data_IF_815916061545
#
_entry.id   IF_815916061545
#
_cell.length_a   1.000
_cell.length_b   1.000
_cell.length_c   1.000
_cell.angle_alpha   90.00
_cell.angle_beta   90.00
_cell.angle_gamma   90.00
#
_symmetry.space_group_name_H-M   'P 1'
#
loop_
_entity.id
_entity.type
_entity.pdbx_description
1 polymer ?
#
# COMPACT_ATOMS: atom_id res chain seq x y z
N UNK A 1 -6.01 3.92 14.89
CA UNK A 1 -5.16 2.52 14.81
C UNK A 1 -4.81 1.27 14.17
N UNK A 2 -5.96 0.69 14.67
CA UNK A 2 -6.27 -0.80 13.75
C UNK A 2 -6.49 -0.30 12.13
N UNK A 3 -7.38 0.60 11.44
CA UNK A 3 -7.68 0.86 10.04
C UNK A 3 -6.38 1.24 9.63
N UNK A 4 -5.75 2.18 10.20
CA UNK A 4 -4.00 2.71 9.70
C UNK A 4 -3.02 1.31 9.60
N UNK A 5 -3.02 0.52 10.68
CA UNK A 5 -2.29 -0.35 10.76
C UNK A 5 -2.92 -1.70 9.27
N UNK A 6 -3.63 -1.88 9.52
CA UNK A 6 -4.66 -3.09 8.13
C UNK A 6 -4.90 -2.32 7.22
N UNK A 7 -4.69 -1.14 7.05
CA UNK A 7 -4.40 -0.35 5.44
C UNK A 7 -3.08 -0.49 4.92
N UNK A 8 -1.84 -0.21 6.27
CA UNK A 8 -0.38 -0.29 5.83
C UNK A 8 -0.51 -1.70 5.39
N UNK A 9 -0.71 -2.67 6.33
CA UNK A 9 -0.44 -4.19 6.30
C UNK A 9 -0.67 -4.66 4.49
N UNK A 10 -2.17 -4.27 4.50
CA UNK A 10 -2.51 -4.75 3.30
C UNK A 10 -1.88 -4.10 2.08
N UNK A 11 -2.04 -2.80 2.27
CA UNK A 11 -1.03 -1.99 1.44
C UNK A 11 0.63 -2.73 1.34
N UNK A 12 0.66 -3.16 2.32
CA UNK A 12 2.70 -3.84 1.75
C UNK A 12 2.11 -5.37 0.96
N UNK A 13 0.99 -5.96 1.70
CA UNK A 13 1.20 -7.08 0.98
C UNK A 13 0.31 -7.17 -0.35
N UNK A 14 -0.57 -6.25 -0.96
CA UNK A 14 -0.84 -6.52 -2.27
C UNK A 14 -0.27 -5.06 -2.99
N UNK A 15 1.07 -4.19 -2.44
CA UNK A 15 1.83 -3.67 -2.92
C UNK A 15 2.94 -4.18 -4.00
N UNK A 16 3.40 -4.72 -2.81
CA UNK A 16 4.68 -5.28 -3.07
C UNK A 16 4.07 -6.52 -4.19
N UNK A 17 3.34 -7.46 -4.20
CA UNK A 17 2.89 -8.17 -5.36
C UNK A 17 2.43 -7.80 -6.65
N UNK A 18 1.70 -6.92 -6.05
CA UNK A 18 1.44 -5.83 -8.11
C UNK A 18 2.44 -5.30 -8.48
N UNK A 19 3.91 -4.79 -7.53
CA UNK A 19 4.93 -4.59 -8.02
C UNK A 19 5.79 -5.59 -8.94
N UNK A 20 6.00 -6.61 -8.16
CA UNK A 20 6.74 -7.46 -8.53
C UNK A 20 6.20 -8.08 -10.36
N UNK A 21 4.62 -8.12 -10.56
CA UNK A 21 4.22 -7.81 -12.00
C UNK A 21 3.99 -6.73 -12.33
N UNK A 22 3.81 -5.30 -12.30
CA UNK A 22 4.10 -4.30 -12.86
C UNK A 22 5.31 -4.02 -13.30
N UNK A 23 5.88 -4.22 -12.50
CA UNK A 23 7.59 -3.18 -13.25
C UNK A 23 9.06 -4.12 -13.37
N UNK A 24 8.57 -5.16 -13.61
CA UNK A 24 9.66 -5.74 -14.06
C UNK A 24 10.61 -6.12 -13.86
N UNK A 25 10.64 -6.93 -12.28
CA UNK A 25 11.91 -6.72 -11.24
C UNK A 25 12.88 -7.24 -12.63
N UNK A 26 13.90 -6.52 -12.37
CA UNK A 26 15.53 -7.14 -12.98
C UNK A 26 16.79 -7.06 -11.73
N UNK A 27 17.15 -8.35 -11.67
CA UNK A 27 17.58 -8.91 -10.73
C UNK A 27 18.91 -7.84 -10.80
N UNK A 28 19.26 -7.77 -9.28
CA UNK A 28 20.84 -7.22 -8.61
C UNK A 28 21.69 -7.83 -9.65
N UNK A 29 22.14 -6.61 -10.60
CA UNK A 29 23.20 -7.09 -11.69
C UNK A 29 24.63 -7.02 -10.81
N UNK A 30 25.42 -7.88 -10.66
CA UNK A 30 26.99 -7.90 -10.14
C UNK A 30 27.30 -6.90 -11.57
N UNK A 31 27.55 -5.70 -11.29
CA UNK A 31 28.39 -5.31 -11.73
C UNK A 31 30.01 -4.80 -11.33
N UNK A 32 31.04 -5.04 -12.13
CA UNK A 32 32.42 -5.33 -12.19
C UNK A 32 32.58 -3.74 -12.18
N UNK A 33 33.15 -2.72 -11.24
CA UNK A 33 32.92 -1.16 -11.51
C UNK A 33 34.74 -1.10 -11.03
N UNK A 34 34.86 -0.72 -12.23
CA UNK A 34 36.68 -0.59 -12.45
C UNK A 34 36.89 1.00 -11.57
N UNK A 35 37.03 1.27 -10.35
CA UNK A 35 37.47 2.20 -9.69
C UNK A 35 38.80 2.45 -8.78
N UNK A 36 39.61 3.45 -9.87
CA UNK A 36 41.02 3.62 -9.46
C UNK A 36 42.23 2.07 -9.24
N UNK A 37 41.73 1.31 -10.45
CA UNK A 37 42.81 -0.55 -11.20
C UNK A 37 42.18 -1.00 -10.15
N UNK A 38 41.19 -1.10 -9.33
CA UNK A 38 40.85 -2.23 -8.44
C UNK A 38 39.44 -2.84 -9.00
N UNK A 39 39.12 -4.11 -9.39
CA UNK A 39 37.76 -4.45 -9.83
C UNK A 39 36.53 -4.57 -8.30
N UNK A 40 36.20 -3.88 -8.22
CA UNK A 40 34.63 -3.65 -6.95
C UNK A 40 33.45 -4.27 -7.48
N UNK A 41 33.31 -5.70 -6.80
CA UNK A 41 31.42 -6.27 -7.52
C UNK A 41 31.36 -4.90 -6.40
N UNK A 42 29.98 -4.49 -7.12
CA UNK A 42 28.75 -3.73 -6.60
C UNK A 42 27.56 -4.27 -7.27
N UNK A 43 27.14 -5.29 -5.94
CA UNK A 43 25.74 -5.45 -5.97
C UNK A 43 24.52 -4.28 -6.32
N UNK A 44 24.43 -3.83 -7.45
CA UNK A 44 23.38 -2.92 -7.81
C UNK A 44 22.26 -3.15 -7.71
N UNK A 45 21.62 -2.79 -6.06
CA UNK A 45 19.88 -2.97 -5.66
C UNK A 45 19.68 -2.49 -6.77
N UNK A 46 18.48 -2.90 -7.53
CA UNK A 46 17.17 -2.53 -8.73
C UNK A 46 16.59 -1.15 -7.84
N UNK A 47 17.30 -0.18 -7.53
CA UNK A 47 16.43 1.48 -6.96
C UNK A 47 15.01 1.53 -7.70
N UNK A 48 15.25 1.71 -9.29
CA UNK A 48 13.99 1.72 -9.58
C UNK A 48 12.94 1.10 -9.87
N UNK A 49 12.86 -0.51 -9.35
CA UNK A 49 11.96 -1.49 -9.03
C UNK A 49 11.69 -0.77 -7.13
N UNK A 50 12.58 -0.97 -6.41
CA UNK A 50 12.43 -0.68 -5.05
C UNK A 50 11.69 0.79 -4.66
N UNK A 51 11.72 2.03 -5.51
CA UNK A 51 11.42 3.60 -5.62
C UNK A 51 10.13 2.75 -6.12
N UNK A 52 9.86 2.72 -6.73
CA UNK A 52 8.21 2.14 -8.00
C UNK A 52 7.86 1.22 -6.64
N UNK A 53 7.92 0.30 -6.23
CA UNK A 53 7.25 -0.22 -5.32
C UNK A 53 6.90 0.35 -4.26
N UNK A 54 7.84 1.03 -3.31
CA UNK A 54 7.87 1.67 -2.21
C UNK A 54 5.89 2.94 -2.85
N UNK A 55 6.01 3.53 -3.75
CA UNK A 55 5.19 3.80 -3.96
C UNK A 55 3.50 3.57 -4.56
N UNK A 56 4.25 2.13 -4.79
CA UNK A 56 2.66 1.39 -5.25
C UNK A 56 2.57 1.13 -3.79
N UNK A 57 2.88 0.63 -2.99
CA UNK A 57 2.70 0.38 -1.61
C UNK A 57 2.12 1.52 -0.70
N UNK A 58 2.37 2.48 -0.96
CA UNK A 58 1.66 3.86 0.04
C UNK A 58 0.19 4.23 -0.96
N UNK A 59 0.50 3.87 -2.30
CA UNK A 59 -0.99 3.74 -2.98
C UNK A 59 -2.21 2.90 -2.89
N UNK A 60 -1.84 1.76 -2.66
CA UNK A 60 -2.43 1.20 -2.43
C UNK A 60 -2.91 1.15 -1.00
N UNK A 61 -2.13 1.71 0.10
CA UNK A 61 -1.92 1.72 1.61
C UNK A 61 -3.47 3.20 1.52
N UNK A 62 -2.97 4.21 1.48
CA UNK A 62 -3.71 5.43 0.74
C UNK A 62 -5.66 4.51 0.32
N UNK A 63 -5.59 3.69 -1.03
CA UNK A 63 -6.85 3.28 -1.50
C UNK A 63 -7.49 2.80 -0.28
N UNK A 64 -6.90 1.76 0.05
CA UNK A 64 -7.89 0.80 1.42
C UNK A 64 -8.18 1.64 2.61
N UNK A 65 -7.25 2.45 3.12
CA UNK A 65 -8.14 3.30 3.87
C UNK A 65 -9.19 4.18 3.17
N UNK A 66 -9.22 4.86 2.17
CA UNK A 66 -10.11 5.81 2.15
C UNK A 66 -11.58 4.66 1.88
N UNK A 67 -11.35 4.00 1.06
CA UNK A 67 -12.24 2.77 1.39
C UNK A 67 -13.11 2.62 1.80
N UNK A 68 -11.91 1.68 3.31
CA UNK A 68 -12.82 1.57 4.34
C UNK A 68 -13.38 2.63 5.23
N UNK A 69 -12.82 3.82 4.88
CA UNK A 69 -13.35 5.09 6.10
C UNK A 69 -14.41 5.54 5.24
N UNK A 70 -14.89 5.29 4.13
CA UNK A 70 -16.29 5.66 3.29
C UNK A 70 -17.21 4.20 3.55
N UNK A 71 -16.85 3.26 3.76
CA UNK A 71 -17.62 2.49 3.96
C UNK A 71 -18.39 2.25 5.26
N UNK A 72 -17.70 2.73 6.94
CA UNK A 72 -17.58 2.67 7.88
C UNK A 72 -18.77 3.79 7.77
N UNK A 73 -18.36 5.21 7.13
CA UNK A 73 -19.46 6.33 7.33
C UNK A 73 -20.51 5.87 6.60
N UNK A 74 -20.84 5.19 5.95
CA UNK A 74 -21.98 5.06 5.38
C UNK A 74 -22.83 3.90 6.27
N UNK A 75 -22.12 3.15 7.14
CA UNK A 75 -22.83 2.20 7.80
C UNK A 75 -23.37 3.22 9.18
N UNK A 76 -22.61 4.09 9.59
CA UNK A 76 -22.84 5.10 10.32
C UNK A 76 -24.12 6.25 10.42
N UNK A 77 -24.45 6.58 9.42
CA UNK A 77 -25.44 7.28 9.06
C UNK A 77 -26.16 6.32 8.75
N UNK A 78 -26.03 5.13 7.96
CA UNK A 78 -27.79 4.03 7.68
C UNK A 78 -28.11 3.49 9.32
N UNK A 79 -27.34 3.61 10.52
CA UNK A 79 -27.33 3.00 11.80
C UNK A 79 -28.70 4.41 12.31
N UNK A 80 -27.72 5.55 12.17
CA UNK A 80 -28.14 6.64 12.84
C UNK A 80 -29.92 7.01 12.13
N UNK A 81 -30.40 6.63 11.30
CA UNK A 81 -31.16 6.76 10.33
C UNK A 81 -32.27 5.28 10.82
N UNK A 82 -31.75 4.28 10.90
CA UNK A 82 -32.37 3.19 11.61
C UNK A 82 -33.32 3.74 13.12
N UNK A 83 -31.90 4.36 13.70
CA UNK A 83 -32.47 4.83 15.12
C UNK A 83 -33.52 5.52 15.20
N UNK A 84 -33.40 6.61 14.39
CA UNK A 84 -34.35 8.15 14.54
C UNK A 84 -35.63 7.75 14.32
N UNK A 85 -35.60 6.23 13.46
CA UNK A 85 -37.02 6.01 12.44
C UNK A 85 -37.62 4.94 13.71
N UNK A 86 -36.87 4.40 14.58
CA UNK A 86 -37.44 3.79 15.17
C UNK A 86 -38.06 4.36 16.94
N UNK A 87 -37.45 5.42 16.99
CA UNK A 87 -37.53 6.46 17.95
C UNK A 87 -38.84 7.14 17.88
N UNK A 88 -39.14 7.59 16.47
CA UNK A 88 -40.61 8.37 16.25
C UNK A 88 -41.53 7.54 16.43
N UNK A 89 -41.69 6.21 15.75
CA UNK A 89 -42.52 5.18 15.80
C UNK A 89 -42.88 4.49 17.56
N UNK A 90 -42.39 4.83 18.48
CA UNK A 90 -42.06 4.64 19.87
C UNK A 90 -42.88 5.39 20.86
N UNK A 91 -43.51 6.72 20.13
CA UNK A 91 -43.43 8.06 20.67
C UNK A 91 -44.77 8.69 20.15
#
# INVERSE_FOLDING_TARGET
MKKIFFSILGGLLLGLVTSFILFNYQSSSISYVNRAGVDQVAGEMDFDFVFNASLMVIGISILIFTIWSFVDRKTDEKFLKDYESSRKENS
#
